data_IF_759386549517
#
_entry.id   IF_759386549517
#
_cell.length_a   1.000
_cell.length_b   1.000
_cell.length_c   1.000
_cell.angle_alpha   90.00
_cell.angle_beta   90.00
_cell.angle_gamma   90.00
#
_symmetry.space_group_name_H-M   'P 1'
#
loop_
_entity.id
_entity.type
_entity.pdbx_description
1 polymer ?
#
# COMPACT_ATOMS: atom_id res chain seq x y z
N UNK A 1 -9.51 28.55 13.18
CA UNK A 1 -9.75 27.37 12.91
C UNK A 1 -7.76 26.63 12.31
N UNK A 2 -7.47 26.29 12.90
CA UNK A 2 -5.75 25.06 12.13
C UNK A 2 -6.71 23.96 11.52
N UNK A 3 -6.96 23.92 9.97
CA UNK A 3 -6.68 22.98 9.33
C UNK A 3 -5.27 22.84 9.35
N UNK A 4 -4.52 21.80 10.12
CA UNK A 4 -3.53 21.27 10.51
C UNK A 4 -2.63 20.99 9.30
N UNK A 5 -2.07 19.68 9.57
CA UNK A 5 -1.34 18.46 8.40
C UNK A 5 -2.30 17.44 8.46
N UNK A 6 -2.75 17.02 7.43
CA UNK A 6 -4.18 16.17 6.89
C UNK A 6 -3.23 14.88 6.51
N UNK A 7 -2.17 14.66 6.64
CA UNK A 7 -1.34 13.67 6.37
C UNK A 7 0.28 13.89 6.46
N UNK A 8 1.12 13.15 6.63
CA UNK A 8 2.76 13.05 6.25
C UNK A 8 3.09 11.59 5.57
N UNK A 9 3.92 10.94 4.84
CA UNK A 9 4.80 10.25 4.33
C UNK A 9 5.77 9.97 4.50
N UNK A 10 5.81 8.95 5.11
CA UNK A 10 8.09 8.34 5.01
C UNK A 10 7.98 7.37 4.23
N UNK A 11 8.66 7.70 3.32
CA UNK A 11 9.58 6.50 2.26
C UNK A 11 10.44 6.22 2.61
N UNK A 12 10.50 4.54 2.99
CA UNK A 12 11.72 3.49 2.99
C UNK A 12 12.74 3.47 1.84
N UNK A 13 13.68 3.63 1.73
CA UNK A 13 14.57 3.14 0.89
C UNK A 13 14.93 1.55 0.70
N UNK A 14 14.40 0.68 1.58
CA UNK A 14 14.16 -0.70 1.20
C UNK A 14 12.89 -1.53 2.07
N UNK A 15 12.65 -2.55 2.17
CA UNK A 15 11.37 -3.19 2.67
C UNK A 15 11.58 -3.82 3.73
N UNK A 16 13.22 -3.85 3.89
CA UNK A 16 13.77 -3.95 5.52
C UNK A 16 13.47 -2.67 6.16
N UNK A 17 13.75 -1.96 5.86
CA UNK A 17 13.37 -0.25 6.04
C UNK A 17 11.82 -0.31 6.49
N UNK A 18 11.07 -0.77 5.72
CA UNK A 18 9.60 -0.41 6.15
C UNK A 18 9.29 -1.08 7.20
N UNK A 19 9.44 -2.16 7.36
CA UNK A 19 9.40 -3.24 8.21
C UNK A 19 9.63 -2.53 9.91
N UNK A 20 10.72 -1.87 9.49
CA UNK A 20 11.38 -1.59 10.63
C UNK A 20 10.41 -0.17 11.07
N UNK A 21 10.05 0.54 10.49
CA UNK A 21 9.36 1.79 10.58
C UNK A 21 7.83 1.11 10.98
N UNK A 22 7.38 0.17 10.36
CA UNK A 22 5.62 -0.32 11.13
C UNK A 22 6.08 -0.87 11.96
N UNK A 23 7.15 -1.55 12.55
CA UNK A 23 7.18 -2.03 14.12
C UNK A 23 7.12 -0.90 15.12
N UNK A 24 8.04 0.80 14.74
CA UNK A 24 7.91 1.62 15.68
C UNK A 24 6.53 2.31 15.61
N UNK A 25 6.34 2.42 14.78
CA UNK A 25 4.97 2.86 14.52
C UNK A 25 4.14 1.74 15.42
N UNK A 26 3.81 1.04 15.13
CA UNK A 26 3.31 0.03 15.92
C UNK A 26 3.16 0.15 17.75
N UNK A 27 5.12 0.01 17.65
CA UNK A 27 5.04 0.57 19.56
C UNK A 27 5.12 1.76 20.21
N UNK A 28 4.62 2.49 19.21
CA UNK A 28 4.02 4.25 19.71
C UNK A 28 2.78 4.05 19.32
N UNK A 29 2.02 3.05 19.76
CA UNK A 29 0.57 3.09 19.84
C UNK A 29 -0.59 3.36 18.70
N UNK A 30 0.57 3.50 17.50
CA UNK A 30 -0.72 3.72 16.22
C UNK A 30 -1.04 2.86 15.46
N UNK A 31 -2.09 2.95 15.79
CA UNK A 31 -3.17 2.23 14.82
C UNK A 31 -3.26 1.92 13.58
N UNK A 32 -1.86 0.97 12.86
CA UNK A 32 -1.58 0.01 12.17
C UNK A 32 -2.58 -0.23 10.82
N UNK A 33 -3.09 0.58 9.99
CA UNK A 33 -4.19 0.18 8.67
C UNK A 33 -3.03 -0.44 7.79
N UNK A 34 -2.80 -1.87 7.28
CA UNK A 34 -1.79 -2.12 6.44
C UNK A 34 -2.84 -2.33 4.67
N UNK A 35 -2.38 -1.76 3.66
CA UNK A 35 -2.54 -1.49 2.51
C UNK A 35 -1.85 -1.78 1.64
N UNK A 36 -0.71 -2.70 1.53
CA UNK A 36 -0.03 -3.67 1.21
C UNK A 36 0.57 -3.31 0.12
N UNK A 37 1.13 -3.80 -1.34
CA UNK A 37 1.17 -3.99 -2.18
C UNK A 37 0.26 -3.11 -3.34
N UNK A 38 0.74 -2.14 -3.61
CA UNK A 38 -0.79 -1.51 -4.70
C UNK A 38 0.03 -0.67 -5.64
N UNK A 39 -0.62 -0.09 -6.65
CA UNK A 39 0.04 0.36 -7.87
C UNK A 39 -0.97 1.77 -7.66
N UNK A 40 0.38 3.42 -7.46
CA UNK A 40 -0.72 4.30 -7.64
C UNK A 40 0.39 5.16 -7.97
N UNK A 41 -0.08 6.31 -8.95
CA UNK A 41 0.23 7.47 -9.97
C UNK A 41 1.67 6.76 -10.61
N UNK A 42 1.47 5.59 -11.47
CA UNK A 42 2.50 4.93 -11.86
C UNK A 42 3.53 4.19 -11.21
N UNK A 43 3.53 4.00 -9.84
CA UNK A 43 4.53 3.37 -9.14
C UNK A 43 4.20 2.38 -8.77
N UNK A 44 4.73 1.28 -8.30
CA UNK A 44 4.55 -0.27 -7.58
C UNK A 44 4.95 0.54 -5.97
N UNK A 45 4.43 0.45 -5.25
CA UNK A 45 4.69 0.49 -4.00
C UNK A 45 3.64 -0.66 -2.60
N UNK A 46 4.69 -0.47 -1.48
CA UNK A 46 4.03 -0.56 -0.24
C UNK A 46 3.92 -0.45 0.44
N UNK A 47 2.57 -0.22 1.24
CA UNK A 47 2.03 1.30 1.64
C UNK A 47 1.49 0.74 3.47
N UNK A 48 1.69 1.48 4.35
CA UNK A 48 0.80 1.17 5.53
C UNK A 48 0.27 2.78 6.52
N UNK A 49 -0.58 2.77 6.61
CA UNK A 49 -1.44 3.65 7.05
C UNK A 49 -1.12 3.68 8.82
N UNK A 50 -1.09 5.15 9.30
CA UNK A 50 -1.47 4.64 10.45
C UNK A 50 -1.82 6.30 11.27
N UNK A 51 -2.92 5.88 12.02
CA UNK A 51 -2.80 7.54 12.82
C UNK A 51 -2.87 7.76 13.84
N UNK A 52 -1.97 8.84 14.29
CA UNK A 52 -1.07 8.99 15.60
C UNK A 52 -2.49 9.51 16.83
N UNK A 53 -2.05 10.03 17.94
CA UNK A 53 -3.24 10.34 18.90
C UNK A 53 -3.20 11.76 18.62
N UNK A 54 -3.24 12.43 17.56
CA UNK A 54 -3.48 13.64 17.95
C UNK A 54 -4.29 13.51 16.25
N UNK A 55 -4.87 12.32 16.04
CA UNK A 55 -5.75 12.35 14.41
C UNK A 55 -4.73 12.43 12.78
N UNK A 56 -3.47 12.63 12.98
CA UNK A 56 -3.05 13.03 12.23
C UNK A 56 -2.49 11.58 11.52
N UNK A 57 -2.55 11.87 9.73
CA UNK A 57 -2.68 10.13 8.96
C UNK A 57 -1.16 10.57 8.77
N UNK A 58 -0.49 9.19 9.11
CA UNK A 58 0.75 8.79 8.74
C UNK A 58 0.98 7.82 7.51
N UNK A 59 1.40 7.84 6.28
CA UNK A 59 1.78 6.89 5.07
C UNK A 59 3.81 6.71 5.56
N UNK A 60 3.70 5.11 5.70
CA UNK A 60 4.86 4.67 5.54
C UNK A 60 5.07 3.57 4.38
N UNK A 61 5.96 4.01 3.25
CA UNK A 61 5.96 3.26 2.10
C UNK A 61 7.61 2.66 1.52
N UNK A 62 7.50 1.92 0.61
CA UNK A 62 8.58 1.66 -0.27
C UNK A 62 7.72 1.64 -1.64
N UNK A 63 8.61 2.25 -2.12
CA UNK A 63 8.59 2.52 -3.69
C UNK A 63 9.26 1.64 -4.82
N UNK A 64 8.96 0.01 -5.18
CA UNK A 64 10.03 -0.69 -5.75
C UNK A 64 9.86 -0.40 -7.44
N UNK A 65 9.41 0.58 -7.83
CA UNK A 65 9.68 1.08 -9.13
C UNK A 65 8.53 0.97 -9.97
N UNK A 66 8.69 1.84 -11.35
CA UNK A 66 7.29 2.43 -12.31
C UNK A 66 6.49 1.58 -12.85
N UNK A 67 5.00 1.87 -13.04
CA UNK A 67 4.11 1.58 -12.98
C UNK A 67 3.47 1.60 -14.30
N UNK A 68 2.89 0.57 -15.20
CA UNK A 68 2.53 1.37 -16.51
C UNK A 68 0.86 1.93 -16.54
N UNK A 69 0.26 2.05 -15.27
CA UNK A 69 -1.02 2.03 -15.14
C UNK A 69 -1.23 3.11 -13.82
N UNK A 70 -2.35 4.23 -14.12
CA UNK A 70 -2.25 4.97 -13.25
C UNK A 70 -2.53 4.24 -11.19
N UNK A 71 -3.69 3.74 -11.78
CA UNK A 71 -3.84 2.98 -10.03
C UNK A 71 -4.12 1.27 -10.17
N UNK A 72 -3.67 0.71 -9.71
CA UNK A 72 -4.21 -0.77 -9.28
C UNK A 72 -5.62 -1.38 -10.52
N UNK A 73 -5.26 -1.96 -10.99
CA UNK A 73 -6.65 -2.86 -11.90
C UNK A 73 -7.61 -3.43 -10.83
N UNK A 74 -8.61 -2.67 -10.95
CA UNK A 74 -9.82 -3.10 -9.64
C UNK A 74 -10.24 -4.74 -9.77
N UNK A 75 -9.75 -5.35 -8.98
CA UNK A 75 -9.73 -7.05 -9.05
C UNK A 75 -8.29 -7.71 -9.02
N UNK A 76 -7.34 -7.49 -8.83
CA UNK A 76 -5.93 -7.70 -8.70
C UNK A 76 -5.77 -8.83 -7.88
N UNK A 77 -6.92 -8.71 -6.65
CA UNK A 77 -7.13 -10.27 -5.73
C UNK A 77 -7.32 -11.30 -6.01
N UNK A 78 -6.00 -11.80 -6.36
CA UNK A 78 -6.35 -13.39 -6.38
C UNK A 78 -6.13 -14.08 -7.32
N UNK A 79 -6.05 -14.22 -8.76
CA UNK A 79 -6.14 -15.09 -9.55
C UNK A 79 -6.16 -16.11 -9.34
N UNK A 80 -7.53 -16.76 -8.59
CA UNK A 80 -8.12 -17.87 -8.94
C UNK A 80 -8.60 -18.42 -10.00
N UNK A 81 -8.01 -19.58 -10.50
CA UNK A 81 -8.46 -19.28 -12.40
C UNK A 81 -9.79 -19.97 -12.56
N UNK A 82 -9.84 -19.68 -13.94
CA UNK A 82 -10.37 -20.04 -15.25
C UNK A 82 -9.95 -20.22 -16.92
N UNK A 83 -8.92 -20.36 -16.56
CA UNK A 83 -8.32 -19.47 -18.11
C UNK A 83 -7.10 -20.96 -18.19
N UNK A 84 -7.52 -22.35 -18.64
CA UNK A 84 -6.69 -23.24 -19.14
C UNK A 84 -8.31 -23.78 -20.14
N UNK A 85 -7.26 -24.14 -21.51
CA UNK A 85 -8.18 -24.50 -22.58
C UNK A 85 -9.60 -25.39 -22.49
N UNK A 86 -9.64 -25.41 -21.69
CA UNK A 86 -11.01 -26.75 -21.74
C UNK A 86 -12.09 -25.75 -21.93
N UNK A 87 -11.84 -24.53 -21.37
CA UNK A 87 -13.19 -23.55 -21.01
C UNK A 87 -13.22 -22.91 -22.78
N UNK A 88 -12.86 -22.85 -23.48
CA UNK A 88 -13.11 -22.34 -24.63
C UNK A 88 -13.34 -23.22 -25.77
N UNK A 89 -13.60 -25.02 -25.17
CA UNK A 89 -13.99 -26.18 -26.61
C UNK A 89 -15.33 -25.87 -26.59
N UNK A 90 -16.64 -25.21 -26.20
CA UNK A 90 -17.81 -25.84 -25.60
C UNK A 90 -18.54 -24.54 -26.06
N UNK A 91 -18.20 -24.17 -27.84
CA UNK A 91 -18.75 -23.23 -28.39
C UNK A 91 -19.55 -23.64 -30.19
#
# INVERSE_FOLDING_TARGET
EAKGVEHLGLQAETPEELAMLRRRIQEAGGRVEDEGETTCCYHHSDKTWVTDGQGVSWEAFYTSGEAGTYYAPQGAGRADGCCSESCCAAG
#
